data_IF_447071455913
#
_entry.id   IF_447071455913
#
_cell.length_a   1.000
_cell.length_b   1.000
_cell.length_c   1.000
_cell.angle_alpha   90.00
_cell.angle_beta   90.00
_cell.angle_gamma   90.00
#
_symmetry.space_group_name_H-M   'P 1'
#
loop_
_entity.id
_entity.type
_entity.pdbx_description
1 polymer ?
#
# COMPACT_ATOMS: atom_id res chain seq x y z
N UNK A 1 -22.51 -29.23 15.81
CA UNK A 1 -22.17 -27.86 15.85
C UNK A 1 -20.57 -28.06 15.81
N UNK A 2 -20.19 -27.14 14.39
CA UNK A 2 -18.82 -27.29 14.04
C UNK A 2 -17.76 -26.78 14.79
N UNK A 3 -17.17 -26.69 15.55
CA UNK A 3 -15.99 -26.25 15.70
C UNK A 3 -15.77 -24.75 15.15
N UNK A 4 -16.12 -23.44 15.73
CA UNK A 4 -15.24 -22.08 14.90
C UNK A 4 -13.72 -22.63 14.20
N UNK A 5 -14.25 -22.08 12.89
CA UNK A 5 -12.56 -22.13 11.97
C UNK A 5 -11.48 -21.11 12.77
N UNK A 6 -10.39 -22.19 12.98
CA UNK A 6 -9.10 -21.19 13.39
C UNK A 6 -9.45 -19.88 12.55
N UNK A 7 -8.86 -18.69 13.64
CA UNK A 7 -8.79 -17.72 12.59
C UNK A 7 -7.42 -17.50 11.51
N UNK A 8 -7.94 -17.38 10.29
CA UNK A 8 -6.66 -17.34 9.24
C UNK A 8 -5.82 -16.08 9.45
N UNK A 9 -4.54 -16.15 9.29
CA UNK A 9 -3.19 -15.19 9.17
C UNK A 9 -4.10 -14.42 7.99
N UNK A 10 -3.98 -12.83 8.24
CA UNK A 10 -4.33 -11.99 7.36
C UNK A 10 -2.95 -11.74 6.47
N UNK A 11 -3.07 -11.67 5.32
CA UNK A 11 -2.36 -11.17 4.08
C UNK A 11 -2.25 -10.12 3.69
N UNK A 12 -1.21 -8.99 3.71
CA UNK A 12 -1.24 -7.84 3.49
C UNK A 12 0.02 -7.71 2.77
N UNK A 13 -0.66 -6.58 1.22
CA UNK A 13 0.37 -6.47 0.07
C UNK A 13 0.72 -4.69 0.67
N UNK A 14 1.87 -4.71 1.19
CA UNK A 14 2.62 -3.19 0.68
C UNK A 14 3.67 -2.76 -0.46
N UNK A 15 3.03 -1.58 -1.02
CA UNK A 15 3.11 -1.21 -2.53
C UNK A 15 4.23 -0.05 -1.88
N UNK A 16 5.40 0.69 -2.49
CA UNK A 16 6.65 1.51 -1.66
C UNK A 16 6.48 1.49 -0.48
N UNK A 17 7.12 0.43 0.35
CA UNK A 17 7.33 -0.11 1.62
C UNK A 17 7.91 1.42 2.00
N UNK A 18 9.13 1.94 1.37
CA UNK A 18 10.44 2.83 2.03
C UNK A 18 10.92 1.97 3.24
N UNK A 19 10.87 2.53 4.33
CA UNK A 19 11.85 1.91 5.27
C UNK A 19 11.04 0.62 5.75
N UNK A 20 10.20 0.37 5.11
CA UNK A 20 8.82 -0.77 5.72
C UNK A 20 8.10 -0.41 7.03
N UNK A 21 7.58 0.72 7.59
CA UNK A 21 7.38 1.22 8.59
C UNK A 21 5.95 0.52 8.38
N UNK A 22 5.09 0.33 7.83
CA UNK A 22 3.44 -0.23 8.00
C UNK A 22 3.90 -1.36 8.09
N UNK A 23 4.50 -2.21 7.42
CA UNK A 23 4.59 -3.98 7.32
C UNK A 23 4.83 -4.38 8.83
N UNK A 24 6.03 -3.97 8.88
CA UNK A 24 6.72 -3.65 10.24
C UNK A 24 6.49 -3.70 11.46
N UNK A 25 5.61 -2.42 11.60
CA UNK A 25 4.40 -2.45 12.28
C UNK A 25 3.13 -3.13 12.92
N UNK A 26 3.04 -3.53 11.47
CA UNK A 26 1.36 -4.90 11.62
C UNK A 26 1.85 -6.15 11.93
N UNK A 27 3.09 -6.37 11.24
CA UNK A 27 3.56 -7.26 11.71
C UNK A 27 3.90 -7.72 12.91
N UNK A 28 4.88 -6.87 13.62
CA UNK A 28 5.46 -6.10 15.29
C UNK A 28 3.83 -6.59 16.32
N UNK A 29 2.69 -5.90 15.80
CA UNK A 29 1.81 -5.92 16.45
C UNK A 29 0.74 -6.86 16.67
N UNK A 30 0.78 -7.62 15.26
CA UNK A 30 0.13 -8.84 15.00
C UNK A 30 0.79 -10.00 15.04
N UNK A 31 1.53 -10.16 15.40
CA UNK A 31 2.58 -11.42 15.40
C UNK A 31 1.55 -12.45 15.35
N UNK A 32 1.96 -13.41 14.15
CA UNK A 32 1.12 -14.95 14.18
C UNK A 32 -0.07 -14.45 13.50
N UNK A 33 -0.60 -13.03 13.60
CA UNK A 33 -2.04 -13.23 13.08
C UNK A 33 -2.20 -12.47 11.55
N UNK A 34 -0.71 -11.58 11.18
CA UNK A 34 -0.50 -11.02 10.23
C UNK A 34 0.61 -11.55 9.35
N UNK A 35 0.50 -11.67 8.12
CA UNK A 35 1.75 -12.12 7.19
C UNK A 35 2.08 -10.75 6.37
N UNK A 36 3.17 -9.86 5.89
CA UNK A 36 3.38 -9.28 4.60
C UNK A 36 3.88 -9.37 3.86
N UNK A 37 4.06 -9.26 2.63
CA UNK A 37 4.42 -9.42 1.72
C UNK A 37 4.78 -7.56 1.08
N UNK A 38 6.31 -6.89 0.99
CA UNK A 38 6.02 -5.34 1.00
C UNK A 38 7.03 -5.46 -0.10
N UNK A 39 6.60 -4.16 -1.17
CA UNK A 39 7.24 -4.28 -2.72
C UNK A 39 8.01 -2.79 -2.59
N UNK A 40 9.29 -2.71 -3.04
CA UNK A 40 9.49 -1.09 -3.50
C UNK A 40 10.26 -1.13 -4.32
N UNK A 41 10.47 -0.15 -5.56
CA UNK A 41 11.26 0.26 -6.81
C UNK A 41 13.08 0.53 -6.79
N UNK A 42 12.84 1.23 -5.16
CA UNK A 42 14.18 1.66 -4.52
C UNK A 42 15.09 0.33 -4.24
N UNK A 43 16.13 0.21 -4.60
CA UNK A 43 16.91 -0.82 -3.53
C UNK A 43 17.73 -0.60 -2.52
N UNK A 44 18.15 0.78 -2.01
CA UNK A 44 18.29 1.15 -0.66
C UNK A 44 16.96 1.09 0.00
N UNK A 45 15.67 1.14 -0.04
CA UNK A 45 14.80 1.21 0.68
C UNK A 45 14.46 0.05 0.93
N UNK A 46 14.49 -1.21 0.00
CA UNK A 46 15.01 -2.80 0.34
C UNK A 46 15.71 -3.29 0.97
N UNK A 47 16.79 -2.66 1.02
CA UNK A 47 17.99 -2.81 2.31
C UNK A 47 17.77 -2.70 3.64
N UNK A 48 17.20 -1.16 3.16
CA UNK A 48 16.81 -0.62 4.61
C UNK A 48 16.08 -1.20 5.60
N UNK A 49 14.53 -1.51 4.81
CA UNK A 49 13.72 -2.20 5.49
C UNK A 49 14.04 -3.44 5.93
N UNK A 50 14.85 -4.22 5.26
CA UNK A 50 15.25 -5.66 5.41
C UNK A 50 16.00 -5.75 6.83
N UNK A 51 17.22 -4.66 7.03
CA UNK A 51 18.17 -4.15 8.12
C UNK A 51 16.58 -3.97 9.73
N UNK A 52 16.01 -3.26 9.54
CA UNK A 52 14.98 -2.81 10.12
C UNK A 52 13.83 -4.10 10.52
N UNK A 53 14.05 -4.80 9.78
CA UNK A 53 12.78 -6.32 9.94
C UNK A 53 13.84 -7.01 10.86
N UNK A 54 15.12 -7.51 10.30
CA UNK A 54 15.80 -7.99 11.17
C UNK A 54 16.62 -7.33 13.03
N UNK A 55 16.49 -6.13 12.59
CA UNK A 55 16.64 -5.37 14.33
C UNK A 55 15.44 -5.62 15.10
N UNK A 56 14.31 -6.05 14.58
CA UNK A 56 12.97 -6.10 14.88
C UNK A 56 12.81 -7.54 15.57
N UNK A 57 13.45 -8.41 15.03
CA UNK A 57 13.72 -10.16 15.16
C UNK A 57 12.43 -10.45 14.65
N UNK A 58 12.11 -9.55 13.53
CA UNK A 58 10.73 -10.70 12.72
C UNK A 58 11.16 -11.65 11.24
N UNK A 59 11.33 -12.47 11.18
CA UNK A 59 11.69 -13.18 9.70
C UNK A 59 11.11 -12.67 8.24
N UNK A 60 11.97 -13.30 7.70
CA UNK A 60 11.09 -13.41 6.19
C UNK A 60 9.74 -13.98 5.70
N UNK A 61 9.69 -14.62 6.29
CA UNK A 61 8.13 -15.63 7.33
C UNK A 61 6.79 -14.43 7.49
N UNK A 62 7.49 -13.31 7.93
CA UNK A 62 6.24 -12.91 8.83
C UNK A 62 6.57 -11.45 7.85
N UNK A 63 7.73 -11.13 6.81
CA UNK A 63 7.84 -9.99 5.96
C UNK A 63 8.52 -10.32 4.99
N UNK A 64 8.36 -10.56 4.07
CA UNK A 64 8.80 -10.39 2.95
C UNK A 64 9.12 -8.98 2.14
N UNK A 65 9.97 -8.69 1.68
CA UNK A 65 10.20 -7.47 0.84
C UNK A 65 10.74 -8.42 -0.38
N UNK A 66 10.52 -7.19 -1.39
CA UNK A 66 11.11 -7.63 -2.98
C UNK A 66 11.21 -6.36 -3.61
N UNK A 67 12.18 -6.05 -4.21
CA UNK A 67 12.41 -5.20 -5.47
C UNK A 67 11.78 -5.18 -6.75
N UNK A 68 10.82 -4.75 -6.87
CA UNK A 68 10.29 -4.56 -8.16
C UNK A 68 9.33 -3.03 -8.01
N UNK A 69 8.87 -3.02 -9.57
CA UNK A 69 8.08 -1.79 -10.17
C UNK A 69 6.58 -2.07 -9.58
N UNK A 70 5.84 -1.72 -8.61
CA UNK A 70 4.44 -2.18 -7.72
C UNK A 70 4.65 -3.25 -7.51
N UNK A 71 3.21 -4.16 -8.12
CA UNK A 71 3.15 -5.48 -7.90
C UNK A 71 3.77 -6.53 -8.55
N UNK A 72 5.10 -6.08 -10.06
CA UNK A 72 4.95 -6.91 -11.25
C UNK A 72 5.77 -8.43 -10.84
N UNK A 73 6.65 -8.07 -9.58
CA UNK A 73 7.09 -9.47 -9.10
C UNK A 73 6.38 -10.69 -8.07
N UNK A 74 5.51 -9.96 -7.88
CA UNK A 74 3.83 -10.70 -7.31
C UNK A 74 3.69 -12.19 -7.92
N UNK A 75 3.90 -13.44 -7.35
CA UNK A 75 3.72 -14.34 -8.20
C UNK A 75 2.59 -14.78 -8.63
N UNK A 76 2.01 -15.33 -9.81
CA UNK A 76 0.74 -15.28 -10.06
C UNK A 76 -0.38 -16.32 -8.85
N UNK A 77 0.12 -17.30 -8.63
CA UNK A 77 -0.51 -18.08 -7.42
C UNK A 77 -1.11 -17.46 -6.44
N UNK A 78 -0.26 -16.02 -6.11
CA UNK A 78 -0.70 -14.65 -4.81
C UNK A 78 -1.91 -14.20 -5.60
N UNK A 79 -2.17 -13.83 -6.61
CA UNK A 79 -3.03 -12.93 -6.89
C UNK A 79 -4.46 -13.91 -6.18
N UNK A 80 -5.01 -12.70 -5.79
CA UNK A 80 -6.59 -12.76 -5.37
C UNK A 80 -6.73 -13.76 -4.14
N UNK A 81 -5.37 -13.35 -3.09
CA UNK A 81 -5.62 -13.90 -1.61
C UNK A 81 -4.93 -12.69 -1.03
N UNK A 82 -4.66 -11.69 -1.42
CA UNK A 82 -4.32 -11.08 -0.15
C UNK A 82 -5.66 -10.04 0.31
N UNK A 83 -5.75 -9.99 1.73
CA UNK A 83 -6.68 -8.83 2.75
C UNK A 83 -6.48 -7.90 2.20
N UNK A 84 -5.61 -7.25 2.31
CA UNK A 84 -5.24 -5.73 2.69
C UNK A 84 -4.35 -5.90 1.11
N UNK A 85 -4.50 -4.61 0.61
CA UNK A 85 -3.49 -3.60 -0.22
C UNK A 85 -3.32 -2.08 0.50
N UNK A 86 -1.89 -1.67 0.87
CA UNK A 86 -1.28 -1.00 1.53
C UNK A 86 -1.01 -0.03 0.70
N UNK A 87 -0.71 1.57 0.39
CA UNK A 87 0.59 1.91 -0.12
C UNK A 87 0.42 3.52 0.46
N UNK A 88 1.84 3.70 0.95
CA UNK A 88 1.45 5.61 1.07
C UNK A 88 3.11 5.56 -0.01
N UNK A 89 2.34 6.00 -1.87
CA UNK A 89 2.74 6.16 -2.83
C UNK A 89 3.49 7.47 -3.10
N UNK A 90 4.43 8.36 -3.72
CA UNK A 90 4.45 9.59 -4.13
C UNK A 90 3.48 10.33 -4.91
N UNK A 91 2.93 10.79 -4.04
CA UNK A 91 1.45 12.16 -4.15
C UNK A 91 1.53 13.46 -4.64
N UNK A 92 2.68 14.20 -4.43
CA UNK A 92 2.78 15.25 -4.72
C UNK A 92 2.54 16.17 -5.86
N UNK A 93 1.89 16.91 -6.34
CA UNK A 93 2.00 17.05 -7.88
C UNK A 93 3.09 17.99 -8.41
N UNK A 94 3.73 17.47 -9.49
CA UNK A 94 4.31 18.21 -10.37
C UNK A 94 4.81 19.63 -9.96
N UNK A 95 3.61 20.44 -9.99
CA UNK A 95 3.82 21.89 -9.75
C UNK A 95 3.83 22.52 -8.01
N UNK A 96 3.62 21.67 -7.18
CA UNK A 96 4.12 21.53 -6.05
C UNK A 96 5.01 21.31 -5.67
N UNK A 97 6.02 20.31 -6.45
CA UNK A 97 7.65 20.14 -6.11
C UNK A 97 8.56 21.08 -6.47
N UNK A 98 8.07 21.95 -7.73
CA UNK A 98 8.53 23.11 -7.38
C UNK A 98 8.80 24.44 -6.22
N UNK A 99 7.65 24.42 -5.56
CA UNK A 99 7.61 25.28 -4.57
C UNK A 99 7.70 24.37 -3.16
N UNK A 100 8.49 23.20 -2.77
CA UNK A 100 8.75 22.75 -1.35
C UNK A 100 9.65 23.20 -1.15
N UNK A 101 9.80 23.34 0.44
CA UNK A 101 11.11 23.81 1.02
C UNK A 101 12.11 22.70 0.73
N UNK A 102 13.43 23.36 0.69
CA UNK A 102 14.75 22.76 0.49
C UNK A 102 15.37 21.56 2.09
N UNK A 103 14.57 21.68 2.82
CA UNK A 103 14.70 20.48 3.68
C UNK A 103 13.57 19.25 3.24
N UNK A 104 12.77 19.42 2.24
CA UNK A 104 12.25 18.05 1.45
C UNK A 104 13.10 18.21 0.17
N UNK A 105 13.28 18.76 -0.30
CA UNK A 105 14.13 18.49 -1.66
C UNK A 105 15.69 17.98 -1.77
N UNK A 106 16.18 18.26 -0.32
CA UNK A 106 17.46 17.88 -0.48
C UNK A 106 17.63 16.41 0.34
N UNK A 107 16.64 15.95 0.82
CA UNK A 107 16.90 14.74 1.91
C UNK A 107 15.77 13.39 1.50
N UNK A 108 15.24 13.92 0.30
CA UNK A 108 14.48 12.96 0.00
C UNK A 108 14.29 12.69 -1.87
N UNK A 109 14.50 11.74 -2.22
CA UNK A 109 14.50 11.48 -3.88
C UNK A 109 13.07 11.66 -4.19
N UNK A 110 13.18 12.60 -5.70
CA UNK A 110 12.45 13.33 -6.45
C UNK A 110 11.21 12.26 -6.49
N UNK A 111 11.74 10.91 -7.05
CA UNK A 111 11.31 9.26 -7.17
C UNK A 111 9.90 9.09 -5.67
N UNK A 112 10.61 9.59 -4.88
CA UNK A 112 9.64 9.33 -3.39
C UNK A 112 8.74 10.09 -3.12
N UNK A 113 8.59 11.17 -3.99
CA UNK A 113 7.67 12.36 -3.92
C UNK A 113 6.87 12.67 -4.62
N UNK A 114 7.30 12.70 -5.90
CA UNK A 114 6.59 13.15 -7.73
C UNK A 114 5.40 12.08 -8.12
N UNK A 115 3.94 12.49 -7.62
CA UNK A 115 2.86 11.70 -7.50
C UNK A 115 2.68 12.10 -9.39
N UNK A 116 2.70 12.92 -10.31
CA UNK A 116 2.62 13.55 -11.90
C UNK A 116 1.66 14.65 -11.09
N UNK A 117 1.04 14.69 -12.40
CA UNK A 117 0.68 16.05 -12.62
C UNK A 117 -0.88 16.55 -11.50
N UNK A 118 -1.08 15.72 -11.17
CA UNK A 118 -2.46 16.10 -9.86
C UNK A 118 -1.79 15.06 -8.81
N UNK A 119 -1.05 14.15 -8.87
CA UNK A 119 -0.39 13.79 -7.72
C UNK A 119 -1.10 12.40 -7.46
N UNK A 120 -2.01 11.54 -8.59
CA UNK A 120 -2.35 10.26 -8.79
C UNK A 120 -1.87 9.87 -9.46
N UNK A 121 -1.11 9.78 -10.42
CA UNK A 121 -0.47 8.87 -11.17
C UNK A 121 0.13 7.18 -10.98
N UNK A 122 0.58 7.30 -9.72
CA UNK A 122 1.28 6.03 -8.49
C UNK A 122 -0.23 5.39 -8.24
N UNK A 123 -1.15 6.17 -7.34
CA UNK A 123 -2.69 5.91 -7.08
C UNK A 123 -3.74 5.02 -8.36
N UNK A 124 -3.34 5.73 -9.50
CA UNK A 124 -4.41 4.91 -10.77
C UNK A 124 -3.91 3.44 -11.11
N UNK A 125 -2.20 3.27 -10.87
CA UNK A 125 -2.03 2.15 -11.46
C UNK A 125 -2.08 0.92 -9.96
N UNK A 126 -1.75 1.37 -8.75
CA UNK A 126 -2.27 0.87 -8.02
C UNK A 126 -3.77 0.37 -7.68
N UNK A 127 -4.90 1.34 -8.29
CA UNK A 127 -6.04 0.91 -7.58
C UNK A 127 -6.49 0.11 -9.08
N UNK A 128 -5.33 0.25 -10.25
CA UNK A 128 -5.71 -0.95 -11.97
C UNK A 128 -5.33 -2.09 -10.92
N UNK A 129 -4.21 -2.36 -10.15
CA UNK A 129 -4.22 -3.70 -9.56
C UNK A 129 -4.35 -4.35 -8.59
N UNK A 130 -5.62 -3.34 -7.75
CA UNK A 130 -5.95 -3.65 -6.46
C UNK A 130 -6.91 -5.13 -7.14
N UNK A 131 -7.71 -5.25 -7.74
CA UNK A 131 -8.64 -6.23 -8.15
C UNK A 131 -8.23 -7.55 -8.62
N UNK A 132 -6.76 -7.29 -8.91
CA UNK A 132 -6.02 -8.26 -9.21
C UNK A 132 -5.53 -9.20 -8.17
N UNK A 133 -4.82 -8.30 -6.89
CA UNK A 133 -4.25 -8.68 -5.80
C UNK A 133 -5.22 -9.03 -4.76
N UNK A 134 -6.06 -8.42 -5.15
CA UNK A 134 -6.87 -8.89 -3.49
C UNK A 134 -8.32 -9.61 -3.83
N UNK A 135 -8.63 -10.48 -2.64
CA UNK A 135 -9.59 -11.48 -2.68
C UNK A 135 -10.66 -10.46 -2.54
N UNK A 136 -11.94 -11.49 -2.78
CA UNK A 136 -13.19 -10.85 -2.70
C UNK A 136 -13.22 -10.27 -1.07
N UNK A 137 -13.96 -9.06 -0.88
CA UNK A 137 -13.83 -8.42 0.55
C UNK A 137 -12.74 -7.72 0.70
N UNK A 138 -11.48 -7.84 0.10
CA UNK A 138 -10.04 -7.66 0.47
C UNK A 138 -10.39 -5.86 0.57
N UNK A 139 -9.38 -5.21 1.43
CA UNK A 139 -9.37 -4.05 1.53
C UNK A 139 -8.17 -3.32 0.71
N UNK A 140 -8.37 -2.16 -0.23
CA UNK A 140 -7.68 -1.13 -0.48
C UNK A 140 -7.38 -0.06 0.24
N UNK A 141 -6.37 0.48 0.39
CA UNK A 141 -5.92 1.70 1.09
C UNK A 141 -5.04 2.12 1.01
N UNK A 142 -4.94 3.42 0.70
CA UNK A 142 -3.90 4.34 -0.17
C UNK A 142 -3.67 6.11 1.20
N UNK A 143 -2.58 5.94 1.69
CA UNK A 143 -2.54 7.51 1.83
C UNK A 143 -2.45 8.43 0.35
N UNK A 144 -2.86 9.86 0.51
CA UNK A 144 -2.65 10.88 -0.97
C UNK A 144 -2.47 11.91 0.17
N UNK A 145 -2.16 13.06 -0.90
CA UNK A 145 -2.24 14.30 -0.80
C UNK A 145 -3.93 14.67 -0.49
N UNK A 146 -4.01 15.52 0.69
CA UNK A 146 -4.87 16.06 0.95
C UNK A 146 -6.26 16.52 0.13
N UNK A 147 -5.93 17.32 -1.04
CA UNK A 147 -6.47 17.82 -1.89
C UNK A 147 -6.53 16.91 -3.33
N UNK A 148 -6.14 15.80 -3.01
CA UNK A 148 -6.89 14.94 -3.90
C UNK A 148 -7.56 13.50 -3.92
N UNK A 149 -7.81 13.38 -2.66
CA UNK A 149 -8.67 12.33 -1.60
C UNK A 149 -10.12 12.17 -1.99
N UNK A 150 -10.82 13.50 -2.71
CA UNK A 150 -11.96 13.12 -3.27
C UNK A 150 -11.59 12.51 -4.49
N UNK A 151 -11.23 13.50 -5.31
CA UNK A 151 -10.95 12.60 -6.86
C UNK A 151 -10.37 10.92 -6.36
N UNK A 152 -9.59 10.82 -5.86
CA UNK A 152 -9.02 9.40 -5.81
C UNK A 152 -10.18 8.56 -5.08
N UNK A 153 -11.31 8.68 -4.12
CA UNK A 153 -12.33 8.23 -3.78
C UNK A 153 -12.98 8.09 -5.03
N UNK A 154 -13.41 9.18 -6.17
CA UNK A 154 -14.35 8.93 -6.94
C UNK A 154 -13.89 8.13 -8.10
N UNK A 155 -12.48 7.99 -8.17
CA UNK A 155 -11.80 6.68 -8.66
C UNK A 155 -12.23 5.50 -8.33
N UNK A 156 -11.95 5.43 -7.55
CA UNK A 156 -12.61 3.84 -6.63
C UNK A 156 -13.71 3.83 -6.99
N UNK A 157 -14.79 4.27 -6.72
CA UNK A 157 -15.95 4.12 -7.16
C UNK A 157 -16.30 3.50 -9.04
N UNK A 158 -15.67 4.81 -9.37
CA UNK A 158 -15.88 4.23 -11.05
C UNK A 158 -14.80 3.16 -11.70
N UNK A 159 -13.58 2.48 -10.64
CA UNK A 159 -13.54 1.07 -10.72
C UNK A 159 -14.47 -0.05 -10.13
N UNK A 160 -15.51 0.28 -9.46
CA UNK A 160 -16.28 -0.51 -9.50
C UNK A 160 -16.00 -1.18 -7.77
N UNK A 161 -14.90 -0.36 -7.10
CA UNK A 161 -15.24 -0.97 -5.57
C UNK A 161 -15.88 -0.35 -4.74
N UNK A 162 -16.45 -0.70 -3.70
CA UNK A 162 -17.74 -0.24 -2.70
C UNK A 162 -16.78 -0.07 -1.31
N UNK A 163 -17.84 0.45 -0.58
CA UNK A 163 -17.54 1.20 0.73
C UNK A 163 -16.76 2.01 1.01
N UNK A 164 -16.34 3.12 -0.05
CA UNK A 164 -15.14 3.79 -0.42
C UNK A 164 -15.22 4.82 0.73
N UNK A 165 -14.49 5.16 1.04
CA UNK A 165 -14.39 6.21 2.77
C UNK A 165 -13.48 6.66 2.22
N UNK A 166 -13.10 8.44 2.87
CA UNK A 166 -12.04 9.03 2.95
C UNK A 166 -12.03 8.88 4.83
N UNK A 167 -10.48 8.85 5.16
CA UNK A 167 -10.00 8.22 6.37
C UNK A 167 -9.47 9.87 7.40
N UNK A 168 -9.75 10.13 7.96
CA UNK A 168 -8.78 10.97 8.83
C UNK A 168 -7.52 10.71 9.64
N UNK A 169 -6.66 11.10 9.60
CA UNK A 169 -5.48 10.91 10.65
C UNK A 169 -5.74 11.58 12.19
N UNK A 170 -4.83 11.20 13.04
CA UNK A 170 -5.25 11.21 14.55
C UNK A 170 -4.97 13.07 14.73
N UNK A 171 -4.47 14.07 13.65
CA UNK A 171 -4.91 15.05 13.81
C UNK A 171 -6.20 15.96 13.11
N UNK A 172 -7.02 14.67 12.66
CA UNK A 172 -8.77 14.99 12.06
C UNK A 172 -8.28 15.14 10.90
N UNK A 173 -7.06 15.65 9.91
CA UNK A 173 -7.19 15.89 8.73
C UNK A 173 -7.13 14.70 7.73
N UNK A 174 -8.09 14.58 6.65
CA UNK A 174 -8.14 13.77 5.75
C UNK A 174 -6.80 13.19 4.92
N UNK A 175 -6.60 11.94 5.14
CA UNK A 175 -5.31 11.32 4.72
C UNK A 175 -5.15 10.18 4.02
N UNK A 176 -6.15 9.17 4.21
CA UNK A 176 -6.50 7.67 3.23
C UNK A 176 -7.63 7.56 2.90
N UNK A 177 -7.54 7.50 1.47
CA UNK A 177 -9.05 6.58 0.84
C UNK A 177 -8.92 5.25 0.97
N UNK A 178 -9.90 4.79 1.62
CA UNK A 178 -10.09 3.01 1.34
C UNK A 178 -11.23 2.84 0.69
N UNK A 179 -11.14 1.52 -0.02
CA UNK A 179 -12.43 0.99 -0.34
C UNK A 179 -12.02 -0.70 -0.65
N UNK A 180 -13.42 -1.38 -0.92
CA UNK A 180 -13.23 -2.85 -0.69
C UNK A 180 -13.52 -3.43 -1.77
N UNK A 181 -12.32 -4.55 -2.74
CA UNK A 181 -13.22 -5.00 -3.74
C UNK A 181 -13.99 -6.08 -3.84
N UNK A 182 -15.02 -5.86 -4.25
CA UNK A 182 -16.47 -6.96 -4.07
C UNK A 182 -16.37 -7.96 -4.90
N UNK A 183 -15.46 -7.78 -6.54
CA UNK A 183 -15.12 -8.83 -7.37
C UNK A 183 -13.73 -8.83 -7.86
N UNK A 184 -12.97 -9.59 -7.52
CA UNK A 184 -11.54 -9.91 -7.78
C UNK A 184 -11.44 -10.08 -9.33
N UNK A 185 -10.34 -9.13 -10.11
CA UNK A 185 -10.44 -10.07 -11.75
C UNK A 185 -9.57 -11.10 -11.78
N UNK A 186 -9.94 -11.56 -12.65
CA UNK A 186 -9.04 -13.13 -12.89
C UNK A 186 -8.30 -12.45 -14.00
N UNK A 187 -7.12 -12.47 -14.17
CA UNK A 187 -6.31 -12.75 -15.54
C UNK A 187 -6.55 -14.08 -16.59
N UNK A 188 -6.81 -13.36 -17.68
CA UNK A 188 -7.15 -14.21 -18.66
C UNK A 188 -5.64 -14.67 -19.80
#
# INVERSE_FOLDING_TARGET
>A
VSAPAEPRTARVLEVGCGTGCISLSLAWERRGHVTCTATDIEPRAIDLATKNRDALGLTSDEVAFSLTNLVSSIPREEWGTFDVLVSNPPYIPTDVMRSLPHEVKDFEPDLALEGGADGLDIFRRLLNAAPYMLRAGGLFACELYEGALDAAAELCRQAGLSDVRIVHDLTDRPRIVRAIVTEPKQRI
#
